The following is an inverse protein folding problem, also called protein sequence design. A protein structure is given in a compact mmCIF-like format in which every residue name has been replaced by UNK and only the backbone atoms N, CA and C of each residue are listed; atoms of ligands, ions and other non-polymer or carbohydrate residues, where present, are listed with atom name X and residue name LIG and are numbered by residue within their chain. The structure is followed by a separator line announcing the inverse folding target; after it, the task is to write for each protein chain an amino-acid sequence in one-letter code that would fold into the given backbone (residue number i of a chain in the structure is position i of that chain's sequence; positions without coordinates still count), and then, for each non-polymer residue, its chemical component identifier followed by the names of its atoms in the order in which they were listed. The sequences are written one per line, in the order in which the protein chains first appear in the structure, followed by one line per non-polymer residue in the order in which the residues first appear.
data_IF_860721134783
#
_entry.id   IF_860721134783
#
_cell.length_a   1.000
_cell.length_b   1.000
_cell.length_c   1.000
_cell.angle_alpha   90.00
_cell.angle_beta   90.00
_cell.angle_gamma   90.00
#
_symmetry.space_group_name_H-M   'P 1'
#
loop_
_entity.id
_entity.type
_entity.pdbx_description
1 polymer ?
#
# COMPACT_ATOMS: atom_id res chain seq x y z
N UNK A 1 -9.30 35.87 38.84
CA UNK A 1 -8.78 35.41 37.52
C UNK A 1 -7.86 34.51 37.27
N UNK A 2 -7.86 33.44 36.30
CA UNK A 2 -7.28 31.88 36.14
C UNK A 2 -6.25 32.64 34.87
N UNK A 3 -5.07 32.10 35.68
CA UNK A 3 -3.95 32.01 35.12
C UNK A 3 -3.64 30.64 34.47
N UNK A 4 -3.47 30.19 33.23
CA UNK A 4 -3.22 28.54 33.09
C UNK A 4 -1.97 28.70 32.57
N UNK A 5 -0.79 28.07 33.06
CA UNK A 5 0.14 28.01 32.30
C UNK A 5 1.11 26.31 31.79
N UNK A 6 0.98 26.18 30.42
CA UNK A 6 1.23 24.68 30.09
C UNK A 6 3.07 24.60 29.57
N UNK A 7 3.41 24.06 30.32
CA UNK A 7 4.77 23.53 29.84
C UNK A 7 5.16 22.37 28.80
N UNK A 8 5.71 22.40 27.30
CA UNK A 8 5.59 21.04 26.86
C UNK A 8 7.21 20.49 27.43
N UNK A 9 6.89 18.89 27.62
CA UNK A 9 8.00 18.37 28.02
C UNK A 9 8.73 18.89 28.91
N UNK A 10 8.05 18.69 29.83
CA UNK A 10 8.98 19.16 31.44
C UNK A 10 10.15 18.34 32.00
N UNK A 11 10.75 18.60 32.06
CA UNK A 11 12.01 17.89 32.26
C UNK A 11 12.00 17.38 34.31
N UNK A 12 12.16 16.52 34.54
CA UNK A 12 12.23 15.89 35.94
C UNK A 12 13.03 16.42 36.76
N UNK A 13 12.56 17.19 37.70
CA UNK A 13 13.99 18.14 38.34
C UNK A 13 12.56 18.76 39.57
N UNK A 14 13.20 19.85 39.91
CA UNK A 14 12.45 20.23 41.05
C UNK A 14 11.54 22.14 40.76
N UNK A 15 10.33 22.11 40.20
CA UNK A 15 9.74 23.30 40.12
C UNK A 15 9.82 24.20 40.63
N UNK A 16 9.80 25.19 40.77
CA UNK A 16 9.29 26.54 41.84
C UNK A 16 8.74 27.94 41.28
N UNK A 17 7.55 27.66 41.76
CA UNK A 17 6.47 28.53 41.63
C UNK A 17 6.38 30.05 42.62
N UNK A 18 6.77 30.79 42.26
CA UNK A 18 6.84 32.40 42.85
C UNK A 18 5.72 33.21 41.99
N UNK A 19 5.01 33.71 43.51
CA UNK A 19 3.77 34.81 42.90
C UNK A 19 3.74 36.00 43.59
N UNK A 20 3.54 36.88 42.77
CA UNK A 20 3.81 38.33 43.37
C UNK A 20 2.36 39.32 43.01
N UNK A 21 1.78 39.91 44.14
CA UNK A 21 0.20 40.35 44.07
C UNK A 21 0.78 42.07 43.82
N UNK A 22 0.30 42.15 42.83
CA UNK A 22 0.29 43.79 42.15
C UNK A 22 -0.63 44.58 42.50
N UNK A 23 -0.56 45.12 43.63
CA UNK A 23 -1.28 46.62 43.84
C UNK A 23 -2.04 47.81 42.61
N UNK A 24 -2.84 47.78 42.42
CA UNK A 24 -3.13 49.15 41.41
C UNK A 24 -2.56 50.15 41.55
N UNK A 25 -1.99 51.01 40.74
CA UNK A 25 -1.23 52.55 40.89
C UNK A 25 -2.51 53.31 42.05
N UNK A 26 -3.39 53.22 41.19
CA UNK A 26 -4.89 54.07 41.88
C UNK A 26 -5.42 54.16 43.18
N UNK A 27 -4.56 52.76 43.86
CA UNK A 27 -5.01 52.64 45.19
C UNK A 27 -3.75 52.43 46.24
N UNK A 28 -2.84 53.07 45.97
CA UNK A 28 -1.57 53.10 46.31
C UNK A 28 -1.57 53.07 47.91
N UNK A 29 -2.41 53.17 48.65
CA UNK A 29 -2.89 53.28 50.27
C UNK A 29 -3.62 51.93 50.95
N UNK A 30 -3.76 51.46 50.20
CA UNK A 30 -4.85 50.36 51.02
C UNK A 30 -4.16 48.84 50.64
N UNK A 31 -3.55 48.97 50.24
CA UNK A 31 -3.59 47.28 50.05
C UNK A 31 -2.39 46.36 50.84
N UNK A 32 -1.82 46.87 51.82
CA UNK A 32 -1.67 46.15 52.74
C UNK A 32 -2.18 45.58 53.62
N UNK A 33 -3.66 45.68 53.41
CA UNK A 33 -4.60 44.35 54.11
C UNK A 33 -5.32 43.35 53.03
N UNK A 34 -4.56 43.41 51.75
CA UNK A 34 -4.95 43.02 50.65
C UNK A 34 -4.62 41.11 50.62
N UNK A 35 -5.57 40.35 51.01
CA UNK A 35 -5.52 39.06 51.28
C UNK A 35 -6.09 38.16 49.84
N UNK A 36 -5.71 37.43 49.31
CA UNK A 36 -6.22 36.71 48.02
C UNK A 36 -6.18 35.40 48.16
N UNK A 37 -7.38 34.73 48.39
CA UNK A 37 -6.66 33.24 48.28
C UNK A 37 -6.36 32.52 46.72
N UNK A 38 -5.56 31.43 46.96
CA UNK A 38 -5.27 31.12 45.82
C UNK A 38 -5.13 29.90 45.63
N UNK A 39 -5.53 28.93 44.87
CA UNK A 39 -5.70 27.18 44.54
C UNK A 39 -4.78 27.50 43.77
N UNK A 40 -3.92 26.66 43.67
CA UNK A 40 -3.03 26.35 42.42
C UNK A 40 -2.96 24.82 42.66
N UNK A 41 -2.88 24.56 41.36
CA UNK A 41 -3.22 23.15 40.77
C UNK A 41 -2.30 22.58 39.60
N UNK A 42 -1.57 21.76 39.71
CA UNK A 42 -0.74 20.69 39.02
C UNK A 42 -1.23 19.67 38.66
N UNK A 43 -1.05 19.38 37.37
CA UNK A 43 -0.76 17.86 36.57
C UNK A 43 -0.38 17.62 35.54
N UNK A 44 -0.07 16.48 35.66
CA UNK A 44 0.05 16.49 33.69
C UNK A 44 -0.65 15.31 33.19
N UNK A 45 -0.97 16.16 32.01
CA UNK A 45 -1.75 15.40 30.88
C UNK A 45 -0.88 15.12 30.05
N UNK A 46 -1.08 13.55 29.29
CA UNK A 46 -0.64 13.18 27.98
C UNK A 46 -0.73 13.72 27.17
N UNK A 47 -2.10 14.62 26.43
CA UNK A 47 -2.21 15.30 25.44
C UNK A 47 -2.23 16.65 26.04
N UNK A 48 -2.14 17.61 25.37
CA UNK A 48 -2.67 19.08 25.65
C UNK A 48 -3.90 19.65 24.64
N UNK A 49 -5.19 19.60 25.46
CA UNK A 49 -6.47 19.57 24.87
C UNK A 49 -6.39 18.46 23.63
N UNK A 50 -6.43 17.12 23.77
CA UNK A 50 -6.49 16.21 22.86
C UNK A 50 -6.34 16.35 21.69
N UNK A 51 -4.82 17.35 21.07
CA UNK A 51 -4.54 17.83 20.38
C UNK A 51 -4.85 18.66 18.86
N UNK A 52 -6.32 19.35 19.36
CA UNK A 52 -6.81 19.59 18.55
C UNK A 52 -7.82 19.74 17.53
N UNK A 53 -8.03 19.98 17.00
CA UNK A 53 -9.35 19.18 15.15
C UNK A 53 -8.52 18.67 14.67
N UNK A 54 -6.83 19.21 14.25
CA UNK A 54 -5.88 18.34 13.22
C UNK A 54 -5.07 16.78 14.26
N UNK A 55 -5.33 16.72 15.44
CA UNK A 55 -4.48 15.34 16.00
C UNK A 55 -5.49 15.05 16.27
N UNK A 56 -5.02 13.46 17.13
CA UNK A 56 -5.14 12.97 18.04
C UNK A 56 -4.25 12.04 19.07
N UNK A 57 -4.78 12.50 20.40
CA UNK A 57 -3.99 11.79 21.37
C UNK A 57 -3.84 10.23 21.43
N UNK A 58 -2.64 9.53 21.19
CA UNK A 58 -2.42 8.44 21.08
C UNK A 58 -1.16 7.83 22.17
N UNK A 59 -1.34 6.56 22.29
CA UNK A 59 -0.28 6.20 22.89
C UNK A 59 0.75 5.19 21.92
N UNK A 60 2.00 5.94 21.61
CA UNK A 60 3.01 5.31 21.19
C UNK A 60 4.07 4.55 21.28
N UNK A 61 4.40 3.55 20.94
CA UNK A 61 5.74 2.68 21.26
C UNK A 61 6.63 3.25 20.03
N UNK A 62 7.91 3.64 20.91
CA UNK A 62 8.96 3.60 19.89
C UNK A 62 10.33 2.86 20.27
N UNK A 63 11.31 2.17 19.97
CA UNK A 63 12.33 1.32 20.55
C UNK A 63 11.99 0.83 22.01
N UNK A 64 10.97 0.34 21.98
CA UNK A 64 10.38 -0.82 23.08
C UNK A 64 9.82 0.41 24.88
N UNK A 65 9.68 2.07 24.51
CA UNK A 65 9.22 2.91 25.53
C UNK A 65 7.78 3.56 24.90
N UNK A 66 7.03 3.02 25.94
CA UNK A 66 5.28 3.34 25.66
C UNK A 66 5.29 5.23 25.85
N UNK A 67 5.05 5.91 25.13
CA UNK A 67 4.58 7.63 25.26
C UNK A 67 3.15 7.99 25.04
N UNK A 68 2.87 8.48 25.41
CA UNK A 68 1.76 9.58 24.91
C UNK A 68 1.67 10.51 24.14
N UNK A 69 1.01 11.07 23.05
CA UNK A 69 1.79 12.35 22.29
C UNK A 69 0.38 12.70 21.22
N UNK A 70 0.55 13.45 20.75
CA UNK A 70 -0.32 13.79 19.53
C UNK A 70 -0.08 13.65 18.27
N UNK A 71 -0.25 12.29 17.33
CA UNK A 71 -0.35 12.38 16.30
C UNK A 71 -1.23 13.06 15.29
N UNK A 72 0.08 14.02 14.37
CA UNK A 72 -0.35 14.73 13.58
C UNK A 72 -1.30 14.65 11.86
N UNK A 73 -2.34 15.07 11.49
CA UNK A 73 -3.02 14.55 10.54
C UNK A 73 -2.30 15.33 9.76
N UNK A 74 -2.28 15.28 7.99
CA UNK A 74 -2.36 16.10 6.93
C UNK A 74 -1.06 17.41 6.64
N UNK A 75 -0.19 17.02 7.33
CA UNK A 75 0.73 17.86 7.67
C UNK A 75 1.40 18.92 8.74
N UNK A 76 0.27 18.83 9.66
CA UNK A 76 0.05 19.73 10.56
C UNK A 76 1.25 19.52 11.33
N UNK A 77 2.20 20.48 12.11
CA UNK A 77 3.09 20.28 13.03
C UNK A 77 2.83 20.97 14.23
N UNK A 78 4.10 20.71 15.29
CA UNK A 78 3.87 21.26 16.57
C UNK A 78 3.18 20.05 17.89
N UNK A 79 3.63 20.29 18.78
CA UNK A 79 3.45 19.47 20.08
C UNK A 79 1.45 19.38 19.86
N UNK A 80 1.25 20.33 19.96
CA UNK A 80 -0.44 20.56 19.98
C UNK A 80 -1.11 20.14 18.54
N UNK A 81 -0.27 19.98 17.71
CA UNK A 81 -0.77 19.55 16.14
C UNK A 81 -1.84 21.27 15.62
N UNK A 82 -1.21 22.54 16.32
CA UNK A 82 -1.59 23.65 15.79
C UNK A 82 -1.09 24.54 14.92
N UNK A 83 0.64 23.66 14.20
CA UNK A 83 1.20 24.71 13.63
C UNK A 83 0.54 24.26 11.75
N UNK A 84 0.27 24.76 11.29
CA UNK A 84 -0.25 25.18 9.68
C UNK A 84 0.39 25.45 8.91
N UNK A 85 2.19 25.76 9.68
CA UNK A 85 3.13 26.16 8.43
C UNK A 85 3.32 25.48 6.84
N UNK A 86 3.07 23.64 7.35
CA UNK A 86 2.98 22.61 6.13
C UNK A 86 1.94 21.62 5.82
N UNK A 87 0.69 22.61 6.73
CA UNK A 87 -0.57 21.91 6.71
C UNK A 87 -0.98 21.92 4.58
N UNK A 88 -1.13 20.26 4.33
CA UNK A 88 -2.15 20.09 3.30
C UNK A 88 -3.26 20.69 3.02
N UNK A 89 -3.38 21.68 1.89
CA UNK A 89 -4.49 22.22 1.88
C UNK A 89 -5.79 21.08 1.18
N UNK A 90 -7.15 21.26 1.62
CA UNK A 90 -8.00 20.43 1.45
C UNK A 90 -8.10 19.65 0.22
N UNK A 91 -7.90 20.89 -0.92
CA UNK A 91 -7.58 20.73 -2.55
C UNK A 91 -6.39 19.88 -2.71
N UNK A 92 -5.54 19.88 -2.26
CA UNK A 92 -3.97 19.10 -2.50
C UNK A 92 -4.25 17.35 -2.10
N UNK A 93 -4.86 17.32 -0.66
CA UNK A 93 -5.84 16.11 -0.08
C UNK A 93 -6.52 15.10 -1.31
N UNK A 94 -7.30 16.06 -1.58
CA UNK A 94 -8.44 15.41 -2.74
C UNK A 94 -7.55 15.20 -3.94
N UNK A 95 -6.95 15.93 -4.51
CA UNK A 95 -5.82 15.28 -5.15
C UNK A 95 -5.13 14.43 -5.53
N UNK A 96 -4.47 14.21 -4.46
CA UNK A 96 -3.42 13.09 -4.32
C UNK A 96 -3.84 11.60 -3.99
N UNK A 97 -5.52 12.36 -3.36
CA UNK A 97 -6.38 10.98 -3.62
C UNK A 97 -6.74 10.08 -5.04
N UNK A 98 -7.25 11.50 -5.49
CA UNK A 98 -7.40 11.37 -6.88
C UNK A 98 -6.62 10.24 -7.76
N UNK A 99 -5.51 11.10 -7.76
CA UNK A 99 -4.19 10.50 -8.76
C UNK A 99 -4.11 9.68 -7.99
N UNK A 100 -4.34 8.84 -6.71
CA UNK A 100 -4.00 7.50 -6.26
C UNK A 100 -4.87 6.00 -6.85
N UNK A 101 -6.14 7.02 -6.30
CA UNK A 101 -7.31 5.93 -6.98
C UNK A 101 -7.13 5.47 -8.06
N UNK A 102 -7.23 6.70 -9.57
CA UNK A 102 -7.13 6.78 -10.61
C UNK A 102 -6.05 5.59 -11.19
N UNK A 103 -4.75 6.36 -10.54
CA UNK A 103 -3.48 5.18 -10.85
C UNK A 103 -3.76 3.92 -10.68
N UNK A 104 -4.50 3.57 -9.62
CA UNK A 104 -4.97 1.98 -9.54
C UNK A 104 -5.90 1.56 -10.34
N UNK A 105 -6.82 2.52 -11.05
CA UNK A 105 -7.19 1.54 -12.11
C UNK A 105 -6.52 1.07 -13.05
N UNK A 106 -5.36 1.22 -13.25
CA UNK A 106 -4.69 0.66 -14.91
C UNK A 106 -4.38 -0.49 -14.20
N UNK A 107 -4.53 -1.42 -12.96
CA UNK A 107 -4.49 -2.76 -13.10
C UNK A 107 -5.80 -3.65 -13.59
N UNK A 108 -6.83 -2.70 -14.09
CA UNK A 108 -8.20 -3.55 -14.50
C UNK A 108 -7.89 -4.12 -16.03
N UNK A 109 -6.74 -3.48 -17.20
CA UNK A 109 -6.11 -4.14 -18.35
C UNK A 109 -5.60 -5.23 -17.59
N UNK A 110 -4.52 -5.47 -16.76
CA UNK A 110 -4.01 -6.46 -16.34
C UNK A 110 -4.59 -7.94 -15.78
N UNK A 111 -5.66 -7.53 -15.04
CA UNK A 111 -6.82 -8.29 -14.10
C UNK A 111 -7.43 -8.88 -15.20
N UNK A 112 -7.73 -7.66 -16.75
CA UNK A 112 -9.18 -8.69 -17.84
C UNK A 112 -7.63 -9.45 -18.85
N UNK A 113 -6.93 -9.23 -18.79
CA UNK A 113 -5.86 -9.87 -19.79
C UNK A 113 -5.75 -11.22 -18.91
N UNK A 114 -5.35 -11.43 -17.38
CA UNK A 114 -5.44 -12.48 -16.43
C UNK A 114 -6.21 -13.51 -16.80
N UNK A 115 -7.52 -12.89 -16.53
CA UNK A 115 -8.88 -13.47 -16.39
C UNK A 115 -9.13 -14.10 -18.37
N UNK A 116 -8.66 -13.47 -19.34
CA UNK A 116 -9.12 -13.79 -20.44
C UNK A 116 -8.35 -14.74 -20.58
N UNK A 117 -7.03 -15.01 -20.49
CA UNK A 117 -6.09 -16.01 -20.29
C UNK A 117 -6.03 -17.03 -19.27
N UNK A 118 -6.79 -17.25 -18.57
CA UNK A 118 -7.05 -18.30 -17.28
C UNK A 118 -6.58 -18.09 -16.29
N UNK A 119 -5.25 -17.27 -15.80
CA UNK A 119 -4.49 -17.28 -15.00
C UNK A 119 -4.95 -16.80 -13.64
N UNK A 120 -6.38 -17.61 -12.81
CA UNK A 120 -6.83 -17.41 -11.95
C UNK A 120 -6.17 -17.03 -10.72
N UNK A 121 -4.73 -17.07 -10.58
CA UNK A 121 -3.96 -16.56 -8.87
C UNK A 121 -3.45 -15.78 -9.29
N UNK A 122 -2.94 -15.14 -10.67
CA UNK A 122 -2.56 -13.80 -10.86
C UNK A 122 -3.98 -12.98 -11.07
N UNK A 123 -4.81 -13.24 -11.27
CA UNK A 123 -6.18 -12.18 -11.67
C UNK A 123 -6.25 -12.04 -10.17
N UNK A 124 -6.50 -13.09 -9.34
CA UNK A 124 -6.86 -13.14 -7.90
C UNK A 124 -6.22 -11.99 -7.01
N UNK A 125 -4.88 -11.77 -7.03
CA UNK A 125 -3.72 -11.02 -6.91
C UNK A 125 -4.01 -9.44 -7.23
N UNK A 126 -3.84 -9.30 -8.58
CA UNK A 126 -4.32 -8.04 -9.03
C UNK A 126 -5.14 -8.02 -8.80
N UNK A 127 -6.72 -8.42 -8.41
CA UNK A 127 -7.79 -8.00 -7.99
C UNK A 127 -7.97 -6.85 -6.35
N UNK A 128 -6.49 -8.17 -5.66
CA UNK A 128 -6.65 -7.95 -4.26
C UNK A 128 -5.83 -6.32 -4.37
N UNK A 129 -4.77 -6.52 -5.53
CA UNK A 129 -3.95 -5.25 -5.15
C UNK A 129 -4.99 -4.10 -5.42
N UNK A 130 -5.35 -4.07 -6.54
CA UNK A 130 -6.46 -3.24 -6.89
C UNK A 130 -7.46 -2.65 -5.82
N UNK A 131 -7.78 -3.54 -5.20
CA UNK A 131 -9.22 -3.38 -4.18
C UNK A 131 -8.59 -2.60 -3.05
N UNK A 132 -7.22 -2.94 -2.29
CA UNK A 132 -6.79 -2.03 -1.13
C UNK A 132 -5.88 -1.16 -1.48
N UNK A 133 -5.19 -0.69 -2.80
CA UNK A 133 -4.87 0.14 -3.18
C UNK A 133 -6.08 1.19 -3.76
N UNK A 134 -7.26 0.79 -3.96
CA UNK A 134 -8.46 1.77 -4.25
C UNK A 134 -8.99 2.36 -3.09
N UNK A 135 -9.01 1.48 -2.21
CA UNK A 135 -10.08 1.70 -0.75
C UNK A 135 -9.06 2.11 0.06
N UNK A 136 -7.80 2.64 0.35
CA UNK A 136 -6.95 3.24 1.05
C UNK A 136 -5.94 4.02 0.43
N UNK A 137 -5.36 4.65 0.57
CA UNK A 137 -5.10 5.47 1.80
C UNK A 137 -5.82 6.88 1.10
N UNK A 138 -6.31 7.00 0.34
CA UNK A 138 -6.90 8.19 -0.04
C UNK A 138 -8.74 8.38 -0.22
N UNK A 139 -8.69 7.09 -0.46
CA UNK A 139 -10.62 7.07 -0.81
C UNK A 139 -11.42 7.48 0.04
N UNK A 140 -11.75 9.17 0.92
CA UNK A 140 -12.81 9.01 1.18
C UNK A 140 -12.81 9.37 2.67
N UNK A 141 -12.22 8.20 3.56
CA UNK A 141 -12.31 7.36 4.59
C UNK A 141 -11.94 7.99 6.30
N UNK A 142 -11.42 8.94 6.38
CA UNK A 142 -11.15 8.97 7.85
C UNK A 142 -11.12 10.73 8.12
N UNK A 143 -11.53 11.24 7.99
CA UNK A 143 -11.55 12.43 8.96
C UNK A 143 -12.61 12.55 10.24
N UNK A 144 -11.41 12.35 11.57
CA UNK A 144 -12.26 12.68 12.72
C UNK A 144 -13.29 13.36 13.25
N UNK A 145 -12.61 14.89 12.22
CA UNK A 145 -13.45 15.93 12.62
C UNK A 145 -13.90 16.70 11.40
N UNK A 146 -15.50 16.21 10.90
CA UNK A 146 -16.18 17.24 10.37
C UNK A 146 -17.32 16.99 10.72
N UNK A 147 -18.28 17.85 10.73
CA UNK A 147 -19.72 18.25 11.73
C UNK A 147 -20.73 16.77 11.10
N UNK A 148 -21.60 16.87 11.95
CA UNK A 148 -22.54 15.97 12.32
C UNK A 148 -23.33 15.03 10.75
N UNK A 149 -23.05 14.45 9.96
CA UNK A 149 -24.00 13.55 9.10
C UNK A 149 -23.33 12.95 8.06
N UNK A 150 -22.44 12.93 8.00
CA UNK A 150 -21.43 12.19 6.18
C UNK A 150 -21.12 10.50 7.02
N UNK A 151 -21.81 9.40 6.94
CA UNK A 151 -21.58 8.77 7.84
C UNK A 151 -20.30 7.85 6.85
N UNK A 152 -18.89 8.20 7.01
CA UNK A 152 -18.47 7.77 6.38
C UNK A 152 -17.14 6.56 7.07
N UNK A 153 -17.82 5.20 6.72
CA UNK A 153 -17.35 3.80 7.03
C UNK A 153 -15.97 3.88 7.17
N UNK A 154 -15.01 4.03 7.96
CA UNK A 154 -14.01 3.92 8.07
C UNK A 154 -14.19 2.06 8.55
N UNK A 155 -13.72 1.32 7.13
CA UNK A 155 -13.79 -0.30 7.18
C UNK A 155 -12.13 -0.64 7.81
N UNK A 156 -11.20 0.14 7.48
CA UNK A 156 -9.81 -0.51 7.95
C UNK A 156 -8.74 0.40 8.01
N UNK A 157 -8.02 0.63 9.67
CA UNK A 157 -6.96 1.59 9.74
C UNK A 157 -6.25 1.71 8.40
N UNK A 158 -5.58 2.91 8.10
CA UNK A 158 -4.59 3.25 7.49
C UNK A 158 -3.51 1.96 7.32
N UNK A 159 -2.82 1.89 8.58
CA UNK A 159 -1.67 1.31 8.44
C UNK A 159 -1.52 0.20 7.57
N UNK A 160 -3.04 -0.56 7.87
CA UNK A 160 -3.22 -1.84 7.64
C UNK A 160 -3.52 -2.23 6.08
N UNK A 161 -4.10 -0.85 5.44
CA UNK A 161 -4.90 -0.91 4.38
C UNK A 161 -3.49 -0.65 3.15
N UNK A 162 -2.48 0.33 4.24
CA UNK A 162 -1.06 0.68 3.23
C UNK A 162 0.07 -0.84 3.30
N UNK A 163 -0.56 -1.45 4.16
CA UNK A 163 0.49 -2.70 4.69
C UNK A 163 -0.32 -3.57 4.01
N UNK A 164 -1.74 -3.90 3.44
CA UNK A 164 -1.98 -4.39 1.94
C UNK A 164 -1.81 -4.13 0.76
N UNK A 165 -1.26 -2.81 0.31
CA UNK A 165 -1.30 -1.96 -0.99
C UNK A 165 0.28 -2.79 -1.21
N UNK A 166 1.43 -2.75 0.11
CA UNK A 166 2.99 -3.53 -0.11
C UNK A 166 2.12 -4.97 -0.89
N UNK A 167 2.07 -5.63 0.19
CA UNK A 167 1.79 -6.78 0.17
C UNK A 167 1.34 -7.10 -1.33
N UNK A 168 0.21 -6.69 -1.39
CA UNK A 168 -0.49 -7.06 -3.06
C UNK A 168 0.49 -6.74 -4.04
N UNK A 169 0.95 -5.47 -3.97
CA UNK A 169 2.22 -4.97 -5.14
C UNK A 169 3.41 -5.87 -5.24
N UNK A 170 3.67 -6.65 -4.29
CA UNK A 170 4.64 -7.54 -4.40
C UNK A 170 4.43 -8.82 -4.63
N UNK A 171 3.32 -9.07 -4.16
CA UNK A 171 2.63 -10.47 -4.72
C UNK A 171 2.42 -10.67 -6.12
N UNK A 172 2.26 -9.78 -6.05
CA UNK A 172 1.75 -9.70 -8.08
C UNK A 172 2.88 -9.82 -8.89
N UNK A 173 3.94 -9.39 -8.09
CA UNK A 173 5.49 -9.33 -9.21
C UNK A 173 5.88 -11.07 -8.79
N UNK A 174 5.81 -11.43 -7.76
CA UNK A 174 6.17 -12.85 -7.34
C UNK A 174 5.02 -13.90 -7.91
N UNK A 175 4.15 -13.81 -7.97
CA UNK A 175 3.10 -14.99 -9.06
C UNK A 175 3.67 -14.15 -10.47
N UNK A 176 3.92 -13.44 -10.61
CA UNK A 176 3.90 -12.87 -12.21
C UNK A 176 5.14 -13.88 -12.75
N UNK A 177 6.19 -13.62 -11.86
CA UNK A 177 7.57 -14.19 -12.57
C UNK A 177 7.40 -16.09 -12.26
N UNK A 178 6.73 -15.98 -11.35
CA UNK A 178 6.65 -17.65 -11.01
C UNK A 178 5.89 -18.35 -12.52
N UNK A 179 4.68 -17.57 -12.75
CA UNK A 179 3.94 -17.59 -13.80
C UNK A 179 4.68 -17.89 -15.29
N UNK A 180 5.66 -16.85 -15.20
CA UNK A 180 6.83 -17.25 -16.53
C UNK A 180 7.94 -18.28 -16.35
N UNK A 181 8.09 -17.99 -14.95
CA UNK A 181 9.37 -19.68 -14.81
C UNK A 181 8.48 -21.14 -15.63
N UNK A 182 7.45 -21.14 -15.80
CA UNK A 182 6.63 -22.27 -16.20
C UNK A 182 7.27 -23.68 -15.49
N UNK A 183 7.21 -23.52 -14.35
CA UNK A 183 7.60 -24.90 -13.81
C UNK A 183 6.52 -25.93 -13.55
N UNK A 184 6.36 -26.59 -12.57
CA UNK A 184 5.44 -28.15 -12.67
C UNK A 184 4.75 -27.19 -11.71
N UNK A 185 3.47 -27.77 -11.66
CA UNK A 185 2.25 -27.21 -11.28
C UNK A 185 2.11 -27.03 -9.83
N UNK A 186 2.40 -28.03 -8.97
CA UNK A 186 2.72 -28.56 -7.91
C UNK A 186 3.77 -27.56 -7.01
N UNK A 187 4.79 -27.66 -7.69
CA UNK A 187 5.55 -26.82 -6.95
C UNK A 187 5.20 -25.13 -7.18
N UNK A 188 5.12 -24.41 -8.43
CA UNK A 188 4.14 -23.36 -8.63
C UNK A 188 3.41 -23.13 -7.54
N UNK A 189 2.78 -23.97 -7.11
CA UNK A 189 1.45 -23.83 -5.70
C UNK A 189 2.15 -23.44 -5.10
N UNK A 190 3.04 -24.22 -4.53
CA UNK A 190 4.09 -24.29 -3.19
C UNK A 190 3.95 -22.83 -2.98
N UNK A 191 5.65 -22.81 -3.91
CA UNK A 191 6.51 -21.61 -4.30
C UNK A 191 5.48 -20.27 -4.32
N UNK A 192 4.13 -20.39 -4.81
CA UNK A 192 3.01 -19.28 -4.41
C UNK A 192 2.87 -18.80 -3.06
N UNK A 193 2.73 -20.06 -2.48
CA UNK A 193 1.84 -19.58 -1.11
C UNK A 193 2.85 -19.83 -0.27
N UNK A 194 3.99 -20.25 -0.14
CA UNK A 194 5.01 -20.06 0.60
C UNK A 194 5.54 -18.79 0.32
N UNK A 195 6.07 -18.23 -0.68
CA UNK A 195 6.41 -17.64 -1.39
C UNK A 195 5.53 -15.62 -0.64
N UNK A 196 4.23 -15.96 -0.73
CA UNK A 196 3.49 -14.70 -0.38
C UNK A 196 3.48 -14.62 1.48
N UNK A 197 3.63 -15.95 2.05
CA UNK A 197 3.46 -15.90 2.76
C UNK A 197 4.67 -15.58 3.96
N UNK A 198 6.00 -15.18 3.56
CA UNK A 198 7.19 -14.88 3.33
C UNK A 198 7.74 -13.47 3.47
N UNK A 199 6.75 -12.92 2.17
CA UNK A 199 6.57 -11.50 1.62
C UNK A 199 5.66 -10.93 3.04
N UNK A 200 4.29 -11.51 3.00
CA UNK A 200 4.00 -10.83 4.08
C UNK A 200 4.40 -10.83 6.11
N UNK A 201 5.51 -11.56 6.41
CA UNK A 201 6.38 -11.47 7.10
C UNK A 201 7.33 -10.73 6.97
N UNK A 202 8.48 -10.51 6.26
CA UNK A 202 8.73 -9.36 5.57
C UNK A 202 8.17 -7.90 5.77
N UNK A 203 7.13 -7.78 5.42
CA UNK A 203 6.45 -6.22 4.99
C UNK A 203 6.00 -6.01 6.75
N UNK A 204 5.64 -7.27 7.23
CA UNK A 204 5.46 -7.36 8.64
C UNK A 204 6.57 -6.27 9.88
N UNK A 205 7.99 -7.33 9.33
CA UNK A 205 8.84 -6.47 10.59
C UNK A 205 9.15 -5.37 9.68
N UNK A 206 9.69 -5.26 8.41
CA UNK A 206 9.97 -3.59 8.11
C UNK A 206 9.17 -3.26 6.81
N UNK A 207 8.36 -2.63 6.55
CA UNK A 207 7.47 -2.02 5.38
C UNK A 207 8.54 -1.13 4.54
N UNK A 208 9.24 -0.42 5.27
CA UNK A 208 9.97 0.66 4.57
C UNK A 208 11.80 0.87 4.35
N UNK A 209 11.95 -0.94 4.68
CA UNK A 209 13.05 -1.48 4.25
C UNK A 209 13.15 -1.71 2.69
N UNK A 210 13.68 -1.10 1.58
CA UNK A 210 13.97 -1.25 0.27
C UNK A 210 14.21 -2.78 0.29
N UNK A 211 15.01 -3.55 0.47
CA UNK A 211 15.41 -5.00 0.58
C UNK A 211 14.22 -5.47 0.97
N UNK A 212 13.35 -5.49 1.79
CA UNK A 212 11.90 -5.97 1.81
C UNK A 212 11.06 -6.55 1.35
N UNK A 213 11.31 -5.33 0.26
CA UNK A 213 10.56 -5.49 -1.05
C UNK A 213 10.97 -5.48 -2.21
N UNK A 214 12.73 -5.59 -2.53
CA UNK A 214 13.56 -6.08 -3.73
C UNK A 214 14.14 -7.31 -3.37
N UNK A 215 13.80 -7.83 -2.14
CA UNK A 215 14.69 -9.60 -1.80
C UNK A 215 13.64 -10.63 -2.72
N UNK A 216 12.11 -10.41 -2.33
CA UNK A 216 11.32 -11.43 -2.68
C UNK A 216 11.42 -11.71 -4.23
N UNK A 217 11.61 -10.53 -5.04
CA UNK A 217 11.41 -10.12 -6.24
C UNK A 217 12.75 -10.57 -6.98
N UNK A 218 14.08 -9.92 -6.16
CA UNK A 218 15.24 -10.86 -7.16
C UNK A 218 15.31 -12.46 -6.83
N UNK A 219 14.53 -13.14 -5.44
CA UNK A 219 14.71 -14.67 -5.42
C UNK A 219 13.93 -14.82 -6.70
N UNK A 220 12.55 -14.10 -6.95
CA UNK A 220 11.72 -14.68 -8.15
C UNK A 220 12.47 -14.67 -9.42
N UNK A 221 13.05 -13.75 -9.36
CA UNK A 221 13.91 -13.78 -10.79
C UNK A 221 15.16 -14.83 -10.85
N UNK A 222 15.78 -15.03 -9.72
CA UNK A 222 17.03 -15.95 -9.51
C UNK A 222 16.56 -17.11 -9.64
N UNK A 223 15.42 -17.43 -9.77
CA UNK A 223 14.18 -18.98 -9.61
C UNK A 223 14.06 -19.11 -11.05
N UNK A 224 13.41 -18.22 -11.62
CA UNK A 224 13.03 -18.57 -13.17
C UNK A 224 14.18 -18.09 -14.05
N UNK A 225 15.06 -17.80 -13.78
CA UNK A 225 16.84 -17.49 -14.47
C UNK A 225 17.35 -18.94 -14.35
N UNK A 226 17.06 -19.63 -13.08
CA UNK A 226 17.61 -21.07 -13.02
C UNK A 226 16.96 -22.16 -13.97
N UNK A 227 15.49 -21.83 -13.61
CA UNK A 227 15.06 -23.03 -14.25
C UNK A 227 14.72 -22.28 -16.06
N UNK A 228 15.34 -21.14 -16.24
CA UNK A 228 14.96 -20.87 -17.69
C UNK A 228 16.63 -22.06 -18.04
N UNK A 229 18.02 -21.59 -17.60
CA UNK A 229 19.27 -21.82 -18.05
C UNK A 229 19.29 -23.51 -17.53
N UNK A 230 18.99 -23.98 -16.62
CA UNK A 230 18.43 -25.84 -16.00
C UNK A 230 17.56 -26.46 -18.01
N UNK A 231 17.00 -25.75 -18.22
CA UNK A 231 15.60 -26.14 -19.22
C UNK A 231 16.83 -25.76 -20.47
N UNK A 232 17.80 -24.50 -20.51
CA UNK A 232 18.02 -24.51 -21.97
C UNK A 232 19.07 -25.64 -22.43
N UNK A 233 19.93 -26.24 -21.17
CA UNK A 233 20.89 -27.11 -21.16
C UNK A 233 20.30 -28.08 -21.25
N UNK A 234 19.22 -28.79 -20.78
CA UNK A 234 18.73 -30.11 -20.38
C UNK A 234 17.82 -30.21 -22.62
N UNK A 235 17.43 -29.31 -22.87
CA UNK A 235 16.51 -29.48 -24.11
C UNK A 235 17.46 -28.57 -25.52
N UNK A 236 18.63 -28.17 -25.12
CA UNK A 236 19.56 -27.86 -26.02
C UNK A 236 19.04 -26.72 -26.89
N UNK A 237 17.73 -25.94 -26.43
CA UNK A 237 16.61 -24.46 -27.24
C UNK A 237 16.85 -23.82 -26.09
N UNK A 238 17.36 -22.83 -26.04
CA UNK A 238 17.02 -21.23 -25.14
C UNK A 238 15.47 -20.81 -25.26
N UNK A 239 14.73 -20.99 -24.40
CA UNK A 239 13.64 -20.55 -23.62
C UNK A 239 13.26 -18.56 -23.84
N UNK A 240 12.48 -17.92 -23.96
CA UNK A 240 11.63 -17.95 -25.13
C UNK A 240 12.29 -18.29 -26.67
N UNK A 241 11.15 -19.51 -27.42
CA UNK A 241 12.05 -19.09 -29.02
C UNK A 241 11.88 -18.18 -29.90
N UNK A 242 10.66 -17.14 -29.96
CA UNK A 242 11.20 -16.13 -30.43
C UNK A 242 11.46 -14.65 -30.18
N UNK A 243 11.88 -14.88 -31.18
CA UNK A 243 13.13 -12.96 -31.11
C UNK A 243 11.65 -12.03 -31.11
N UNK A 244 11.00 -12.13 -31.59
CA UNK A 244 9.72 -11.17 -31.71
C UNK A 244 8.88 -10.84 -29.65
N UNK A 245 8.78 -11.91 -29.57
CA UNK A 245 8.24 -11.96 -27.72
C UNK A 245 9.27 -11.46 -26.93
N UNK A 246 10.94 -11.70 -27.12
CA UNK A 246 11.43 -10.60 -26.75
C UNK A 246 11.41 -9.21 -26.65
N UNK A 247 11.61 -8.85 -28.09
CA UNK A 247 11.59 -7.63 -28.45
C UNK A 247 10.01 -6.74 -27.94
N UNK A 248 9.12 -7.23 -28.47
CA UNK A 248 7.69 -6.15 -27.89
C UNK A 248 7.31 -6.71 -26.66
N UNK A 249 7.59 -7.97 -25.86
CA UNK A 249 7.17 -8.06 -24.79
C UNK A 249 7.46 -8.12 -23.72
N UNK A 250 8.76 -8.58 -23.45
CA UNK A 250 9.48 -9.17 -22.06
C UNK A 250 10.37 -7.69 -21.77
N UNK A 251 11.43 -7.33 -23.17
CA UNK A 251 11.68 -6.38 -22.65
C UNK A 251 11.23 -5.16 -22.21
N UNK A 252 10.22 -4.70 -23.14
CA UNK A 252 9.46 -2.96 -22.69
C UNK A 252 8.72 -3.80 -21.13
N UNK A 253 8.18 -4.62 -20.72
CA UNK A 253 8.02 -5.34 -19.44
C UNK A 253 8.72 -4.87 -18.68
N UNK A 254 10.52 -5.55 -18.47
CA UNK A 254 11.27 -5.72 -17.82
C UNK A 254 11.95 -4.42 -17.77
N UNK A 255 11.85 -3.65 -18.82
CA UNK A 255 12.36 -2.30 -18.64
C UNK A 255 11.14 -1.43 -17.99
N UNK A 256 9.73 -1.70 -17.83
CA UNK A 256 9.05 -0.79 -17.43
C UNK A 256 9.30 -0.80 -15.72
N UNK A 257 9.34 -2.16 -14.92
CA UNK A 257 9.43 -2.79 -14.03
C UNK A 257 10.90 -2.49 -13.18
N UNK A 258 11.67 -2.48 -14.35
CA UNK A 258 13.25 -1.53 -13.52
C UNK A 258 12.75 -0.36 -13.62
N UNK A 259 12.42 0.75 -13.98
CA UNK A 259 12.13 2.05 -14.12
C UNK A 259 11.31 2.27 -12.60
N UNK A 260 10.13 1.61 -12.32
CA UNK A 260 9.22 1.45 -11.59
C UNK A 260 10.76 1.33 -9.97
N UNK A 261 11.32 0.46 -10.14
CA UNK A 261 12.18 -0.02 -8.90
C UNK A 261 12.81 1.01 -8.69
N UNK A 262 13.26 1.78 -9.41
CA UNK A 262 14.25 3.19 -9.69
C UNK A 262 13.69 4.01 -9.24
N UNK A 263 12.25 4.46 -9.71
CA UNK A 263 11.77 5.51 -9.17
C UNK A 263 12.05 5.79 -7.61
N UNK A 264 10.84 4.14 -7.08
CA UNK A 264 10.77 3.78 -5.83
C UNK A 264 11.90 4.02 -4.65
N UNK A 265 13.16 3.61 -5.44
CA UNK A 265 14.61 3.36 -4.64
C UNK A 265 15.13 5.18 -4.73
N UNK A 266 15.00 5.87 -5.32
CA UNK A 266 15.43 6.96 -5.43
C UNK A 266 14.52 8.44 -5.24
N UNK A 267 13.68 8.17 -5.91
CA UNK A 267 12.69 9.35 -6.58
C UNK A 267 11.48 9.44 -5.12
N UNK A 268 11.45 8.37 -3.97
CA UNK A 268 10.70 9.16 -3.24
C UNK A 268 10.95 9.64 -1.91
N UNK A 269 10.31 10.83 -2.65
CA UNK A 269 10.50 11.46 -0.99
C UNK A 269 8.94 11.75 -0.35
N UNK A 270 9.34 12.44 1.10
CA UNK A 270 8.01 13.03 1.93
C UNK A 270 7.11 13.55 1.54
N UNK A 271 7.68 14.44 1.00
CA UNK A 271 6.89 15.63 -0.35
C UNK A 271 6.17 15.34 -1.82
N UNK A 272 6.74 14.32 -2.31
CA UNK A 272 6.44 13.85 -3.62
C UNK A 272 6.00 12.50 -3.37
N UNK A 273 5.60 11.85 -2.68
CA UNK A 273 4.96 10.59 -2.18
C UNK A 273 3.68 10.14 -2.95
N UNK A 274 2.87 10.97 -3.21
CA UNK A 274 1.90 10.51 -3.70
C UNK A 274 1.95 10.91 -5.20
N UNK A 275 3.20 11.13 -5.79
CA UNK A 275 2.86 11.62 -7.43
C UNK A 275 4.10 10.32 -7.25
N UNK A 276 5.56 9.95 -6.95
CA UNK A 276 5.94 8.67 -7.30
C UNK A 276 5.07 7.62 -6.95
N UNK A 277 4.40 7.31 -6.03
CA UNK A 277 3.77 6.11 -6.00
C UNK A 277 2.30 5.84 -6.64
N UNK A 278 1.96 6.93 -7.22
CA UNK A 278 0.43 6.39 -8.29
C UNK A 278 1.74 6.66 -9.29
N UNK A 279 2.90 7.17 -9.83
CA UNK A 279 3.32 6.67 -11.38
C UNK A 279 4.20 5.17 -10.82
N UNK A 280 4.23 4.84 -9.44
CA UNK A 280 5.00 3.33 -9.10
C UNK A 280 3.74 2.27 -9.44
N UNK A 281 2.51 2.59 -8.97
CA UNK A 281 1.15 1.64 -9.73
C UNK A 281 1.09 1.79 -11.00
N UNK A 282 0.94 2.24 -12.04
CA UNK A 282 0.89 2.62 -13.44
C UNK A 282 2.64 1.87 -13.99
N UNK A 283 3.45 2.37 -13.53
CA UNK A 283 4.65 1.51 -14.65
C UNK A 283 4.65 0.06 -13.97
N UNK A 284 4.31 -0.84 -12.77
CA UNK A 284 3.53 -1.77 -12.41
C UNK A 284 2.88 -2.41 -13.08
N UNK A 285 1.51 -2.28 -12.90
CA UNK A 285 0.41 -2.21 -13.92
C UNK A 285 0.38 -2.43 -15.39
N UNK A 286 1.10 -1.91 -15.81
CA UNK A 286 1.52 -1.65 -17.31
C UNK A 286 2.39 -2.59 -17.86
N UNK A 287 3.34 -2.67 -16.64
CA UNK A 287 4.65 -3.86 -16.72
C UNK A 287 4.01 -5.38 -16.52
N UNK A 288 3.09 -5.74 -15.61
CA UNK A 288 2.50 -6.79 -15.36
C UNK A 288 1.44 -7.42 -16.69
N UNK A 289 1.12 -6.76 -17.81
CA UNK A 289 -0.20 -6.46 -18.86
C UNK A 289 0.84 -7.25 -19.67
N UNK A 290 2.34 -6.68 -19.99
CA UNK A 290 3.43 -6.96 -20.72
C UNK A 290 4.53 -8.18 -20.29
N UNK A 291 4.75 -8.78 -19.06
CA UNK A 291 5.09 -9.88 -18.64
C UNK A 291 4.24 -11.20 -19.06
N UNK A 292 2.81 -11.47 -18.84
CA UNK A 292 1.99 -12.26 -18.70
C UNK A 292 1.88 -12.90 -20.23
N UNK A 293 2.46 -14.09 -20.11
CA UNK A 293 2.60 -15.03 -20.90
C UNK A 293 1.32 -15.49 -21.60
N UNK A 294 1.56 -15.78 -23.18
CA UNK A 294 0.20 -16.04 -23.76
C UNK A 294 -0.63 -17.28 -22.83
N UNK A 295 -1.86 -17.35 -22.86
CA UNK A 295 -2.28 -18.44 -22.44
C UNK A 295 -1.83 -19.82 -23.18
N UNK A 296 -1.83 -20.98 -22.36
CA UNK A 296 -1.80 -22.30 -23.00
C UNK A 296 -2.97 -22.67 -23.95
N UNK A 297 -3.03 -23.32 -25.23
CA UNK A 297 -4.25 -23.70 -25.87
C UNK A 297 -5.12 -24.42 -25.28
N UNK A 298 -4.52 -25.49 -24.31
CA UNK A 298 -4.53 -26.76 -23.64
C UNK A 298 -5.72 -26.23 -22.23
N UNK A 299 -5.03 -25.23 -21.68
CA UNK A 299 -6.22 -24.76 -20.89
C UNK A 299 -6.99 -24.01 -20.81
N UNK A 300 -7.42 -23.53 -22.04
CA UNK A 300 -8.37 -22.88 -22.80
C UNK A 300 -9.25 -23.83 -23.26
N UNK A 301 -8.92 -24.72 -23.73
CA UNK A 301 -10.00 -26.00 -24.21
C UNK A 301 -10.52 -26.75 -23.11
N UNK A 302 -10.04 -27.04 -21.55
CA UNK A 302 -9.99 -28.11 -20.96
C UNK A 302 -11.29 -27.00 -19.86
N UNK A 303 -11.64 -25.36 -20.27
CA UNK A 303 -12.77 -24.62 -19.84
C UNK A 303 -13.77 -23.97 -20.82
N UNK A 304 -13.52 -24.46 -21.98
CA UNK A 304 -14.44 -24.59 -23.53
C UNK A 304 -14.88 -25.73 -23.32
N UNK A 305 -14.41 -26.82 -22.85
CA UNK A 305 -15.16 -28.07 -22.37
C UNK A 305 -16.18 -27.70 -20.95
N UNK A 306 -16.13 -27.43 -19.94
CA UNK A 306 -16.62 -26.30 -19.18
C UNK A 306 -17.99 -25.89 -19.13
N UNK A 307 -17.66 -25.08 -20.11
CA UNK A 307 -18.40 -23.95 -20.83
C UNK A 307 -20.05 -24.72 -21.92
N UNK A 308 -19.15 -26.19 -22.30
CA UNK A 308 -20.13 -27.13 -23.05
C UNK A 308 -20.63 -27.37 -21.96
N UNK A 309 -20.13 -28.14 -20.85
CA UNK A 309 -20.99 -28.62 -19.62
C UNK A 309 -21.98 -27.42 -19.25
N UNK A 310 -21.83 -26.53 -19.22
CA UNK A 310 -22.49 -25.29 -18.38
C UNK A 310 -23.75 -24.83 -19.47
N UNK A 311 -23.31 -25.50 -20.62
CA UNK A 311 -24.77 -24.91 -22.03
C UNK A 311 -25.28 -26.66 -22.44
N UNK A 312 -26.39 -27.09 -21.19
CA UNK A 312 -26.57 -28.30 -21.56
C UNK A 312 -28.08 -27.80 -22.84
N UNK A 313 -27.62 -27.42 -24.07
CA UNK A 313 -28.48 -28.82 -25.47
C UNK A 313 -27.80 -28.02 -26.51
N UNK A 314 -27.75 -29.23 -27.40
CA UNK A 314 -27.67 -29.32 -28.60
C UNK A 314 -26.57 -29.69 -28.99
N UNK A 315 -26.04 -30.82 -30.21
CA UNK A 315 -25.60 -30.99 -31.39
C UNK A 315 -24.27 -31.45 -31.49
N UNK A 316 -24.45 -32.93 -31.26
CA UNK A 316 -23.11 -33.66 -31.51
C UNK A 316 -23.17 -33.47 -33.21
N UNK A 317 -22.33 -32.41 -33.90
CA UNK A 317 -21.60 -33.27 -35.52
C UNK A 317 -21.21 -34.41 -35.76
N UNK A 318 -21.84 -35.17 -36.32
CA UNK A 318 -21.67 -36.71 -36.45
C UNK A 318 -19.98 -36.58 -37.50
N UNK A 319 -18.63 -37.10 -36.74
CA UNK A 319 -17.53 -36.69 -37.61
C UNK A 319 -17.12 -38.59 -38.53
N UNK A 320 -18.38 -38.86 -38.87
CA UNK A 320 -17.88 -40.35 -38.74
C UNK A 320 -18.64 -40.52 -40.78
N UNK A 321 -17.99 -39.79 -41.56
CA UNK A 321 -18.03 -40.07 -42.65
C UNK A 321 -16.92 -39.72 -43.29
N UNK A 322 -15.58 -40.06 -43.79
CA UNK A 322 -14.26 -39.60 -44.64
C UNK A 322 -13.49 -40.70 -44.23
N UNK A 323 -14.04 -41.71 -44.31
CA UNK A 323 -13.32 -43.43 -44.20
C UNK A 323 -13.66 -44.12 -45.26
N UNK A 324 -14.47 -44.24 -46.54
CA UNK A 324 -14.44 -44.78 -47.73
C UNK A 324 -14.93 -44.62 -49.01
N UNK A 325 -13.68 -43.82 -49.58
CA UNK A 325 -13.38 -43.50 -50.62
C UNK A 325 -11.84 -43.42 -51.41
N UNK A 326 -11.08 -44.89 -50.57
CA UNK A 326 -10.07 -45.46 -51.67
C UNK A 326 -10.34 -46.49 -52.33
N UNK A 327 -11.21 -47.32 -53.55
CA UNK A 327 -10.86 -47.77 -54.13
C UNK A 327 -11.40 -46.96 -55.43
#
# INVERSE_FOLDING_TARGET
MEASLAVPYPETDNWFLSLHLRCPKDLAGNCDQAKAQLAVVAFLTPCFEDCGTYGQCSLMRHYGYLYAGCNCKAGWGGWSCTDGSKAQSLGAQTLATLILTLSNLFFLPAIAVALYRYYLVEASVYTFTMFFSTVGPGSTFCRPSGPPGVVVLCIMDYDTVQYCDFLGSVASFWVTILCMARIKNLLKYVLCVVGTLFIALSLHLDRRGVWNMMGPCLVAVIIMTVTWASRCVRRRHCYPPSWKRWAFFLLPGIALAVVAVVVYAFMETTENYYYTHSLWHILVAISLVFLLPPGDKQQQESWAWSRKLFCRYQICKNDREELYTVT
#
